data_IF_537575849553
#
_entry.id   IF_537575849553
#
_cell.length_a   1.000
_cell.length_b   1.000
_cell.length_c   1.000
_cell.angle_alpha   90.00
_cell.angle_beta   90.00
_cell.angle_gamma   90.00
#
_symmetry.space_group_name_H-M   'P 1'
#
loop_
_entity.id
_entity.type
_entity.pdbx_description
1 polymer ?
#
# COMPACT_ATOMS: atom_id res chain seq x y z
N UNK A 1 43.00 0.47 -25.11
CA UNK A 1 42.28 0.90 -25.94
C UNK A 1 41.13 1.40 -25.05
N UNK A 2 41.66 2.83 -23.77
CA UNK A 2 40.76 3.06 -22.44
C UNK A 2 41.31 4.52 -22.59
N UNK A 3 41.90 5.30 -23.28
CA UNK A 3 42.40 6.29 -23.07
C UNK A 3 41.45 7.46 -23.81
N UNK A 4 40.90 7.39 -25.29
CA UNK A 4 40.95 8.87 -26.10
C UNK A 4 39.24 8.66 -26.16
N UNK A 5 38.37 8.86 -25.07
CA UNK A 5 37.44 9.60 -25.12
C UNK A 5 36.82 10.68 -23.89
N UNK A 6 37.70 11.20 -23.63
CA UNK A 6 37.60 12.79 -22.71
C UNK A 6 37.96 13.97 -23.33
N UNK A 7 38.21 14.33 -24.34
CA UNK A 7 38.90 15.49 -24.86
C UNK A 7 37.73 16.48 -25.81
N UNK A 8 36.42 16.09 -25.93
CA UNK A 8 35.48 16.75 -26.74
C UNK A 8 34.02 17.29 -25.74
N UNK A 9 34.20 17.74 -25.04
CA UNK A 9 33.21 18.63 -24.15
C UNK A 9 33.60 19.98 -23.97
N UNK A 10 34.58 20.57 -24.52
CA UNK A 10 34.05 22.19 -24.56
C UNK A 10 32.67 22.73 -25.23
N UNK A 11 31.92 22.64 -24.13
CA UNK A 11 30.89 23.85 -24.41
C UNK A 11 31.15 24.65 -24.73
N UNK A 12 30.98 24.85 -25.77
CA UNK A 12 30.50 26.55 -26.20
C UNK A 12 29.79 27.14 -25.81
N UNK A 13 29.75 27.89 -24.58
CA UNK A 13 28.92 28.86 -23.54
C UNK A 13 29.42 30.03 -24.81
N UNK A 14 28.73 30.18 -25.34
CA UNK A 14 28.83 31.77 -26.50
C UNK A 14 27.87 32.46 -25.60
N UNK A 15 28.55 33.61 -25.83
CA UNK A 15 27.93 34.55 -24.91
C UNK A 15 26.26 34.88 -24.63
N UNK A 16 25.80 34.46 -23.62
CA UNK A 16 24.66 35.03 -23.30
C UNK A 16 24.95 36.35 -22.85
N UNK A 17 23.70 37.16 -23.79
CA UNK A 17 23.94 38.85 -23.07
C UNK A 17 23.38 38.37 -21.97
N UNK A 18 24.06 39.26 -20.74
CA UNK A 18 24.10 39.28 -19.48
C UNK A 18 22.34 39.52 -19.59
N UNK A 19 21.83 38.72 -19.37
CA UNK A 19 20.24 38.66 -19.09
C UNK A 19 20.55 39.73 -17.60
N UNK A 20 19.38 40.32 -17.45
CA UNK A 20 19.26 41.23 -15.74
C UNK A 20 19.42 40.54 -14.75
N UNK A 21 20.43 40.65 -13.93
CA UNK A 21 20.50 39.45 -12.93
C UNK A 21 18.69 39.82 -11.91
N UNK A 22 18.42 38.69 -11.90
CA UNK A 22 16.94 38.71 -11.44
C UNK A 22 17.16 38.46 -9.88
N UNK A 23 16.62 40.03 -9.37
CA UNK A 23 16.79 39.94 -8.11
C UNK A 23 15.96 39.39 -6.80
N UNK A 24 15.17 38.77 -7.54
CA UNK A 24 13.82 37.54 -6.33
C UNK A 24 13.60 36.28 -7.50
N UNK A 25 12.95 35.62 -6.93
CA UNK A 25 12.04 34.34 -6.98
C UNK A 25 10.80 34.89 -7.98
N UNK A 26 10.12 34.24 -8.75
CA UNK A 26 9.23 34.78 -9.48
C UNK A 26 7.80 34.72 -8.89
N UNK A 27 7.14 35.47 -9.06
CA UNK A 27 5.57 35.92 -8.66
C UNK A 27 4.76 34.34 -8.81
N UNK A 28 3.95 34.17 -7.94
CA UNK A 28 3.04 31.98 -7.90
C UNK A 28 2.25 32.95 -9.59
N UNK A 29 1.74 33.87 -9.49
CA UNK A 29 1.15 34.05 -10.71
C UNK A 29 2.22 33.94 -11.96
N UNK A 30 2.89 34.42 -12.11
CA UNK A 30 4.28 34.32 -13.12
C UNK A 30 4.96 32.84 -13.31
N UNK A 31 5.06 31.98 -12.03
CA UNK A 31 5.66 30.48 -12.30
C UNK A 31 4.09 29.84 -13.05
N UNK A 32 2.75 30.29 -12.60
CA UNK A 32 1.80 29.22 -12.75
C UNK A 32 1.51 29.61 -14.51
N UNK A 33 1.68 30.97 -15.06
CA UNK A 33 1.90 31.19 -16.15
C UNK A 33 3.32 30.74 -17.20
N UNK A 34 3.97 30.53 -16.32
CA UNK A 34 5.42 30.37 -17.17
C UNK A 34 5.52 28.75 -17.32
N UNK A 35 4.79 27.89 -16.34
CA UNK A 35 4.50 26.68 -16.08
C UNK A 35 3.28 26.29 -17.04
N UNK A 36 2.36 27.13 -17.39
CA UNK A 36 1.38 26.48 -18.44
C UNK A 36 2.00 26.74 -20.09
N UNK A 37 2.50 27.74 -20.06
CA UNK A 37 3.58 28.27 -21.33
C UNK A 37 4.56 27.52 -21.50
N UNK A 38 5.23 26.76 -20.63
CA UNK A 38 5.98 25.06 -20.91
C UNK A 38 5.36 24.32 -21.19
N UNK A 39 4.17 23.60 -20.55
CA UNK A 39 3.52 23.03 -20.70
C UNK A 39 2.64 22.65 -21.98
N UNK A 40 2.39 23.92 -22.93
CA UNK A 40 2.01 24.01 -24.04
C UNK A 40 2.64 24.22 -25.12
N UNK A 41 3.65 24.60 -24.56
CA UNK A 41 4.89 24.40 -25.97
C UNK A 41 5.69 22.83 -26.13
N UNK A 42 5.67 22.08 -25.07
CA UNK A 42 5.94 20.83 -25.25
C UNK A 42 4.86 19.82 -25.01
N UNK A 43 3.75 20.29 -24.79
CA UNK A 43 2.58 19.72 -24.35
C UNK A 43 3.05 18.39 -25.36
N UNK A 44 3.15 17.70 -26.79
CA UNK A 44 2.89 16.13 -27.38
C UNK A 44 4.50 15.87 -26.62
N UNK A 45 5.64 16.21 -26.67
CA UNK A 45 6.72 15.78 -25.63
C UNK A 45 6.51 15.04 -24.32
N UNK A 46 6.12 15.58 -23.32
CA UNK A 46 5.68 15.41 -22.38
C UNK A 46 4.81 14.12 -22.15
N UNK A 47 3.77 14.70 -23.53
CA UNK A 47 2.69 13.63 -22.97
C UNK A 47 2.81 12.31 -23.70
N UNK A 48 3.57 12.27 -24.55
CA UNK A 48 4.15 11.05 -25.52
C UNK A 48 5.18 10.21 -24.27
N UNK A 49 5.97 11.27 -23.87
CA UNK A 49 7.15 10.49 -22.39
C UNK A 49 6.03 9.48 -21.66
N UNK A 50 4.91 10.09 -20.94
CA UNK A 50 3.71 9.50 -20.01
C UNK A 50 2.87 8.48 -20.94
N UNK A 51 2.62 8.67 -22.00
CA UNK A 51 1.38 8.08 -23.09
C UNK A 51 2.76 6.58 -22.83
N UNK A 52 3.92 6.34 -23.59
CA UNK A 52 4.36 5.36 -23.05
C UNK A 52 4.67 4.84 -21.43
N UNK A 53 4.59 5.71 -20.89
CA UNK A 53 4.71 4.80 -19.23
C UNK A 53 2.75 4.18 -18.75
N UNK A 54 2.09 5.15 -19.44
CA UNK A 54 0.57 4.57 -19.63
C UNK A 54 0.46 3.10 -20.29
N UNK A 55 0.70 3.04 -21.35
CA UNK A 55 0.60 2.08 -21.95
C UNK A 55 1.59 0.80 -21.78
N UNK A 56 3.00 1.36 -20.92
CA UNK A 56 3.65 -0.34 -20.05
C UNK A 56 2.70 -0.29 -19.13
N UNK A 57 2.08 0.52 -18.28
CA UNK A 57 1.18 -0.14 -16.60
C UNK A 57 0.01 -0.79 -17.67
N UNK A 58 -0.35 -0.25 -18.52
CA UNK A 58 -1.86 -0.66 -19.37
C UNK A 58 -1.17 -2.30 -19.34
N UNK A 59 0.12 -2.92 -20.41
CA UNK A 59 0.11 -4.18 -20.29
C UNK A 59 0.52 -4.87 -19.31
N UNK A 60 1.32 -4.38 -18.79
CA UNK A 60 1.70 -4.77 -16.88
C UNK A 60 0.46 -5.40 -16.21
N UNK A 61 -0.67 -4.26 -16.46
CA UNK A 61 -2.04 -4.42 -15.40
C UNK A 61 -2.69 -5.74 -16.20
N UNK A 62 -2.54 -6.28 -17.24
CA UNK A 62 -2.98 -7.36 -18.23
C UNK A 62 -2.05 -8.65 -18.04
N UNK A 63 -1.02 -8.42 -17.93
CA UNK A 63 0.25 -9.45 -17.15
C UNK A 63 -0.57 -10.15 -15.97
N UNK A 64 -0.57 -8.87 -15.10
CA UNK A 64 -0.59 -9.24 -13.83
C UNK A 64 -2.03 -9.96 -13.60
N UNK A 65 -3.04 -9.36 -14.04
CA UNK A 65 -4.74 -9.96 -14.32
C UNK A 65 -4.50 -11.44 -14.85
N UNK A 66 -3.75 -12.10 -15.32
CA UNK A 66 -3.65 -13.28 -16.00
C UNK A 66 -2.77 -14.37 -14.80
N UNK A 67 -1.78 -13.75 -14.16
CA UNK A 67 -1.16 -14.08 -12.99
C UNK A 67 -2.07 -14.40 -11.71
N UNK A 68 -2.42 -13.56 -11.63
CA UNK A 68 -3.69 -13.69 -10.53
C UNK A 68 -4.56 -14.78 -10.89
N UNK A 69 -5.54 -14.90 -12.66
CA UNK A 69 -5.99 -16.55 -12.80
C UNK A 69 -5.87 -17.25 -12.63
N UNK A 70 -4.16 -17.52 -12.68
CA UNK A 70 -3.43 -18.65 -12.52
C UNK A 70 -3.63 -19.37 -11.09
N UNK A 71 -3.33 -18.51 -10.42
CA UNK A 71 -3.10 -18.48 -9.22
C UNK A 71 -4.46 -19.13 -8.19
N UNK A 72 -5.29 -18.56 -8.65
CA UNK A 72 -6.93 -18.86 -8.01
C UNK A 72 -7.37 -20.29 -8.49
N UNK A 73 -6.55 -20.81 -9.72
CA UNK A 73 -6.62 -22.09 -10.00
C UNK A 73 -5.54 -23.51 -9.48
N UNK A 74 -4.41 -22.90 -9.36
CA UNK A 74 -3.86 -23.54 -8.80
C UNK A 74 -3.73 -23.98 -7.25
N UNK A 75 -3.90 -25.70 -7.39
CA UNK A 75 -2.98 -26.14 -6.21
C UNK A 75 -1.95 -26.35 -5.66
N UNK A 76 -0.90 -26.31 -6.44
CA UNK A 76 0.17 -26.88 -6.06
C UNK A 76 1.27 -25.60 -5.55
N UNK A 77 2.23 -25.93 -4.33
CA UNK A 77 2.64 -24.90 -3.70
C UNK A 77 3.89 -24.26 -4.48
N UNK A 78 4.46 -24.93 -5.30
CA UNK A 78 5.57 -24.28 -6.28
C UNK A 78 5.06 -23.54 -7.31
N UNK A 79 4.18 -23.31 -7.63
CA UNK A 79 3.57 -22.22 -8.51
C UNK A 79 3.16 -21.28 -7.69
N UNK A 80 2.72 -21.09 -6.54
CA UNK A 80 2.38 -19.75 -5.90
C UNK A 80 3.73 -19.65 -5.73
N UNK A 81 5.15 -20.10 -5.06
CA UNK A 81 6.27 -19.46 -4.83
C UNK A 81 6.79 -18.67 -6.38
N UNK A 82 6.37 -19.71 -7.80
CA UNK A 82 7.09 -18.93 -8.48
C UNK A 82 6.43 -17.61 -8.94
N UNK A 83 4.86 -17.73 -8.59
CA UNK A 83 3.61 -16.42 -9.06
C UNK A 83 4.42 -15.00 -7.93
N UNK A 84 4.63 -15.77 -6.63
CA UNK A 84 5.25 -14.63 -5.90
C UNK A 84 6.49 -14.19 -6.23
N UNK A 85 7.43 -14.83 -6.68
CA UNK A 85 8.60 -14.44 -7.00
C UNK A 85 8.48 -13.99 -8.42
N UNK A 86 7.55 -13.80 -9.14
CA UNK A 86 7.34 -13.16 -10.42
C UNK A 86 6.98 -11.93 -10.20
N UNK A 87 5.80 -11.93 -9.50
CA UNK A 87 4.96 -10.70 -8.63
C UNK A 87 6.42 -9.60 -8.37
N UNK A 88 6.90 -10.40 -7.49
CA UNK A 88 8.28 -9.11 -6.56
C UNK A 88 9.28 -8.51 -7.85
N UNK A 89 9.75 -9.59 -8.70
CA UNK A 89 10.17 -8.45 -10.07
C UNK A 89 9.51 -8.32 -10.87
N UNK A 90 8.26 -8.02 -11.13
CA UNK A 90 7.50 -7.23 -11.70
C UNK A 90 7.23 -5.84 -10.60
N UNK A 91 6.70 -5.78 -9.59
CA UNK A 91 6.98 -4.19 -8.94
C UNK A 91 8.86 -4.23 -8.92
N UNK A 92 9.73 -4.16 -8.74
CA UNK A 92 10.43 -4.03 -8.50
C UNK A 92 10.52 -3.30 -10.23
N UNK A 93 10.80 -4.35 -11.51
CA UNK A 93 10.72 -3.13 -13.33
C UNK A 93 9.64 -1.93 -12.72
N UNK A 94 8.13 -2.69 -12.63
CA UNK A 94 7.30 -1.12 -12.30
C UNK A 94 8.26 -0.31 -11.51
N UNK A 95 8.73 -0.10 -10.45
CA UNK A 95 9.59 0.88 -9.66
C UNK A 95 10.62 1.60 -10.25
N UNK A 96 11.21 1.29 -11.04
CA UNK A 96 12.39 1.31 -12.08
C UNK A 96 12.00 1.96 -13.16
N UNK A 97 10.88 1.43 -13.76
CA UNK A 97 10.64 2.30 -14.93
C UNK A 97 9.65 3.59 -14.87
N UNK A 98 8.87 3.60 -13.44
CA UNK A 98 8.26 4.41 -13.35
C UNK A 98 9.11 5.88 -13.05
N UNK A 99 10.45 5.68 -12.21
CA UNK A 99 11.29 6.13 -11.82
C UNK A 99 12.46 6.78 -13.02
N UNK A 100 12.42 6.34 -13.90
CA UNK A 100 13.22 6.26 -15.02
C UNK A 100 12.03 7.39 -16.03
N UNK A 101 10.89 7.53 -16.45
CA UNK A 101 9.89 7.80 -16.70
C UNK A 101 9.70 9.64 -15.79
N UNK A 102 10.02 9.31 -14.62
CA UNK A 102 9.94 10.80 -13.91
C UNK A 102 11.35 11.94 -14.41
N UNK A 103 12.63 11.05 -14.56
CA UNK A 103 14.06 11.39 -14.67
C UNK A 103 13.76 11.60 -16.16
N UNK A 104 13.24 11.04 -17.53
CA UNK A 104 13.34 11.61 -18.50
C UNK A 104 11.95 12.38 -18.78
N UNK A 105 10.66 13.06 -17.94
CA UNK A 105 9.81 14.33 -18.01
C UNK A 105 11.22 15.27 -17.21
N UNK A 106 11.86 15.75 -16.45
CA UNK A 106 12.81 16.83 -15.74
C UNK A 106 13.76 17.14 -17.23
N UNK A 107 14.19 15.77 -17.39
CA UNK A 107 15.33 16.02 -18.51
C UNK A 107 14.64 16.56 -20.11
N UNK A 108 13.80 16.40 -19.97
CA UNK A 108 12.72 16.77 -20.99
C UNK A 108 12.06 18.20 -20.87
N UNK A 109 12.09 18.71 -20.04
CA UNK A 109 11.83 20.34 -19.26
C UNK A 109 13.07 20.85 -19.45
N UNK A 110 14.29 20.41 -18.77
CA UNK A 110 15.14 21.38 -19.18
C UNK A 110 15.92 21.22 -20.49
N UNK A 111 15.66 20.27 -21.11
CA UNK A 111 16.12 20.93 -22.68
C UNK A 111 15.30 20.07 -23.85
N UNK A 112 15.21 21.40 -24.66
CA UNK A 112 14.30 21.55 -25.54
C UNK A 112 14.40 21.25 -26.55
N UNK A 113 15.40 20.83 -26.98
CA UNK A 113 15.38 20.15 -28.21
C UNK A 113 16.02 18.81 -28.28
N UNK A 114 15.88 18.04 -26.95
CA UNK A 114 16.30 16.36 -26.87
C UNK A 114 14.97 15.64 -27.24
N UNK A 115 15.12 14.41 -28.38
CA UNK A 115 14.54 13.41 -28.39
C UNK A 115 14.26 12.55 -27.62
N UNK A 116 12.64 12.08 -27.34
CA UNK A 116 12.16 10.94 -26.68
C UNK A 116 13.15 9.91 -25.93
N UNK A 117 13.51 9.12 -27.21
CA UNK A 117 14.59 8.32 -27.11
C UNK A 117 15.72 8.36 -26.03
N UNK A 118 16.25 9.59 -25.92
CA UNK A 118 17.32 10.18 -25.43
C UNK A 118 17.26 10.76 -23.76
N UNK A 119 15.89 11.08 -23.85
CA UNK A 119 15.59 11.35 -22.77
C UNK A 119 15.41 10.03 -21.79
N UNK A 120 15.47 8.84 -22.48
CA UNK A 120 14.78 7.54 -21.54
C UNK A 120 16.18 7.14 -21.87
N UNK A 121 17.35 6.87 -22.49
CA UNK A 121 18.53 7.01 -22.19
C UNK A 121 19.33 7.49 -21.21
N UNK A 122 19.17 8.66 -21.12
CA UNK A 122 19.60 9.41 -20.06
C UNK A 122 19.20 9.10 -18.78
N UNK A 123 17.76 9.10 -18.31
CA UNK A 123 17.06 8.39 -17.18
C UNK A 123 17.27 6.91 -17.10
N UNK A 124 17.84 5.74 -17.73
CA UNK A 124 18.45 4.44 -17.87
C UNK A 124 19.46 4.63 -16.63
N UNK A 125 20.25 5.47 -17.33
CA UNK A 125 21.92 5.52 -17.02
C UNK A 125 21.70 6.05 -15.79
N UNK A 126 20.84 6.84 -15.05
CA UNK A 126 20.24 7.70 -13.95
C UNK A 126 19.50 7.07 -12.77
N UNK A 127 18.74 5.73 -13.24
CA UNK A 127 17.51 5.03 -12.73
C UNK A 127 17.94 4.57 -10.87
N UNK A 128 19.01 4.02 -11.14
CA UNK A 128 19.83 3.45 -10.37
C UNK A 128 20.41 4.34 -9.00
N UNK A 129 20.90 5.26 -9.20
CA UNK A 129 21.67 6.43 -8.83
C UNK A 129 20.06 7.11 -7.99
N UNK A 130 19.53 7.39 -8.92
CA UNK A 130 18.08 8.11 -8.41
C UNK A 130 17.20 6.98 -7.79
N UNK A 131 17.12 5.73 -7.93
CA UNK A 131 16.54 4.86 -6.73
C UNK A 131 17.52 5.24 -5.20
N UNK A 132 18.52 5.08 -5.16
CA UNK A 132 19.04 5.57 -4.22
C UNK A 132 18.74 6.71 -3.52
N UNK A 133 18.43 8.03 -4.49
CA UNK A 133 18.48 9.14 -4.33
C UNK A 133 16.58 9.25 -3.52
N UNK A 134 16.11 8.79 -3.58
CA UNK A 134 14.51 8.34 -3.72
C UNK A 134 14.12 7.63 -2.01
N UNK A 135 15.06 6.62 -2.08
CA UNK A 135 15.21 5.56 -0.89
C UNK A 135 15.25 6.38 0.31
N UNK A 136 17.24 7.46 0.42
CA UNK A 136 17.45 8.02 1.41
C UNK A 136 16.50 9.06 1.40
N UNK A 137 15.71 10.11 0.49
CA UNK A 137 14.96 11.55 0.82
C UNK A 137 13.73 10.31 1.06
N UNK A 138 12.90 9.17 1.12
CA UNK A 138 11.97 8.76 1.78
C UNK A 138 11.70 8.20 3.06
N UNK A 139 13.36 7.72 3.01
CA UNK A 139 13.77 7.68 4.99
C UNK A 139 13.71 8.63 5.62
N UNK A 140 14.34 9.91 4.72
CA UNK A 140 14.61 11.02 5.87
C UNK A 140 13.15 11.70 6.49
N UNK A 141 12.20 11.99 5.22
CA UNK A 141 10.76 12.03 5.22
C UNK A 141 10.22 11.71 6.12
N UNK A 142 10.93 10.29 6.47
CA UNK A 142 9.74 9.49 7.58
C UNK A 142 9.90 9.16 8.61
N UNK A 143 11.37 9.05 8.68
CA UNK A 143 12.32 8.92 9.87
C UNK A 143 12.32 10.27 10.85
N UNK A 144 12.63 11.51 10.62
CA UNK A 144 12.68 12.89 11.07
C UNK A 144 11.35 12.96 11.80
N UNK A 145 10.03 13.06 10.55
CA UNK A 145 8.97 13.22 11.99
C UNK A 145 8.29 11.85 12.54
N UNK A 146 8.53 10.60 11.87
CA UNK A 146 8.58 9.33 13.40
C UNK A 146 9.56 9.71 15.05
N UNK A 147 10.70 10.37 14.27
CA UNK A 147 11.32 10.15 15.71
C UNK A 147 11.12 12.14 16.50
N UNK A 148 10.08 12.67 15.37
CA UNK A 148 9.79 13.94 16.38
C UNK A 148 7.83 13.25 16.63
N UNK A 149 7.65 12.42 16.24
CA UNK A 149 6.15 11.94 16.54
C UNK A 149 6.06 11.14 18.09
N UNK A 150 6.99 9.97 18.33
CA UNK A 150 7.19 9.25 19.39
C UNK A 150 7.19 10.51 20.89
N UNK A 151 8.08 10.88 21.22
CA UNK A 151 8.00 11.69 22.17
C UNK A 151 7.19 12.74 22.37
N UNK A 152 6.45 13.13 21.42
CA UNK A 152 5.41 14.34 21.11
C UNK A 152 3.69 13.85 21.55
N UNK A 153 3.47 12.26 20.83
CA UNK A 153 2.52 11.57 21.06
C UNK A 153 2.82 11.37 22.95
N UNK A 154 3.77 10.55 23.16
CA UNK A 154 4.08 10.23 25.28
C UNK A 154 4.02 11.57 25.64
N UNK A 155 4.21 12.69 25.47
CA UNK A 155 3.52 14.02 26.02
C UNK A 155 2.15 14.17 25.75
N UNK A 156 1.26 14.25 24.51
CA UNK A 156 -0.05 13.82 24.66
C UNK A 156 -0.96 13.14 25.10
N UNK A 157 -0.52 12.04 25.31
CA UNK A 157 -1.06 11.04 25.87
C UNK A 157 -0.65 11.47 27.66
N UNK A 158 -0.12 12.40 28.53
CA UNK A 158 -0.26 12.93 29.47
C UNK A 158 -1.07 14.02 30.13
N UNK A 159 -1.36 14.80 28.94
CA UNK A 159 -1.79 15.69 28.89
C UNK A 159 -3.56 15.50 28.53
N UNK A 160 -3.98 14.75 27.92
CA UNK A 160 -5.25 14.21 27.49
C UNK A 160 -6.17 13.81 28.67
N UNK A 161 -5.65 13.46 29.90
CA UNK A 161 -6.72 13.86 30.81
C UNK A 161 -6.81 15.04 31.29
N UNK A 162 -6.41 16.26 31.20
CA UNK A 162 -6.72 17.65 32.03
C UNK A 162 -7.82 18.28 31.39
N UNK A 163 -8.30 17.89 30.59
CA UNK A 163 -9.94 18.10 29.97
C UNK A 163 -9.85 18.98 28.72
N UNK A 164 -11.23 18.97 28.01
CA UNK A 164 -11.24 19.06 26.65
C UNK A 164 -10.09 20.43 26.12
N UNK A 165 -10.50 21.55 26.70
CA UNK A 165 -9.67 22.69 26.31
C UNK A 165 -8.39 22.79 26.15
N UNK A 166 -7.58 21.94 27.26
CA UNK A 166 -6.30 21.29 27.09
C UNK A 166 -5.57 20.96 26.19
N UNK A 167 -6.72 19.79 26.01
CA UNK A 167 -7.10 19.11 24.04
C UNK A 167 -6.86 20.04 23.12
N UNK A 168 -7.56 20.26 23.04
CA UNK A 168 -7.63 21.41 21.52
C UNK A 168 -6.40 22.58 21.58
N UNK A 169 -6.33 23.06 22.93
CA UNK A 169 -4.32 23.64 22.65
C UNK A 169 -3.53 22.85 22.19
N UNK A 170 -3.26 21.70 22.86
CA UNK A 170 -2.27 20.66 22.92
C UNK A 170 -2.30 20.12 21.35
N UNK A 171 -3.41 19.87 20.82
CA UNK A 171 -3.43 19.41 19.27
C UNK A 171 -3.51 20.77 18.14
N UNK A 172 -3.49 22.08 18.64
CA UNK A 172 -3.07 23.17 17.63
C UNK A 172 -1.72 23.16 18.18
N UNK A 173 -0.74 22.86 18.51
CA UNK A 173 0.62 22.98 19.37
C UNK A 173 1.35 21.71 18.69
N UNK A 174 0.97 20.75 18.26
CA UNK A 174 1.19 19.49 17.80
C UNK A 174 1.27 19.77 16.30
N UNK A 175 0.12 19.92 16.15
CA UNK A 175 0.21 20.12 14.35
C UNK A 175 0.81 21.13 14.11
N UNK A 176 1.27 22.58 15.02
CA UNK A 176 1.83 23.35 14.08
C UNK A 176 3.67 22.94 14.56
N UNK A 177 3.97 22.80 15.57
CA UNK A 177 5.49 22.08 15.68
C UNK A 177 5.79 21.04 14.95
N UNK A 178 4.65 19.98 14.44
CA UNK A 178 5.00 18.72 13.31
C UNK A 178 5.10 18.61 11.72
N UNK A 179 4.18 20.30 11.72
CA UNK A 179 3.98 20.64 10.61
C UNK A 179 4.75 21.42 10.36
N UNK A 180 5.52 22.87 10.13
CA UNK A 180 6.65 23.19 10.14
C UNK A 180 7.55 22.43 10.00
N UNK A 181 8.22 21.47 10.89
CA UNK A 181 9.77 21.19 10.21
C UNK A 181 9.33 20.34 9.04
N UNK A 182 8.56 19.11 9.32
CA UNK A 182 8.10 18.29 8.06
C UNK A 182 8.51 19.33 6.76
N UNK A 183 7.29 20.63 6.66
CA UNK A 183 6.98 20.91 5.50
C UNK A 183 8.68 21.86 5.04
N UNK A 184 9.38 22.29 5.89
CA UNK A 184 10.68 22.60 5.80
C UNK A 184 11.45 21.84 5.30
N UNK A 185 11.65 20.28 5.57
CA UNK A 185 12.46 18.98 4.96
C UNK A 185 11.65 18.69 3.87
N UNK A 186 10.63 19.43 3.51
CA UNK A 186 10.16 18.93 2.15
C UNK A 186 10.50 19.75 1.25
N UNK A 187 10.41 20.76 1.47
CA UNK A 187 10.99 22.06 0.55
C UNK A 187 12.60 21.62 0.07
N UNK A 188 13.14 20.89 1.21
CA UNK A 188 14.68 21.39 1.01
C UNK A 188 14.63 19.96 0.24
N UNK A 189 14.27 18.54 0.19
CA UNK A 189 14.22 17.37 -0.51
C UNK A 189 13.72 17.58 -1.82
N UNK A 190 12.83 18.43 -2.16
CA UNK A 190 12.06 18.23 -3.40
C UNK A 190 12.94 19.31 -4.25
N UNK A 191 13.80 20.14 -3.61
CA UNK A 191 14.69 20.77 -4.85
C UNK A 191 16.05 19.87 -4.87
N UNK A 192 16.59 19.36 -4.22
CA UNK A 192 17.95 18.33 -4.00
C UNK A 192 17.42 17.23 -4.92
N UNK A 193 16.21 16.94 -5.70
CA UNK A 193 16.03 16.21 -7.19
C UNK A 193 16.03 16.74 -8.15
N UNK A 194 16.16 18.03 -8.42
CA UNK A 194 16.22 18.84 -9.60
C UNK A 194 18.14 18.95 -9.52
N UNK A 195 18.58 19.17 -8.54
CA UNK A 195 20.19 19.41 -8.60
C UNK A 195 20.59 17.88 -8.85
N UNK A 196 20.09 16.63 -8.20
CA UNK A 196 21.13 15.33 -8.41
C UNK A 196 20.58 14.83 -10.29
N UNK A 197 19.00 15.14 -10.45
CA UNK A 197 19.02 14.68 -12.10
C UNK A 197 20.07 15.71 -12.83
N UNK A 198 19.89 17.36 -12.94
CA UNK A 198 20.27 18.11 -13.57
C UNK A 198 22.03 18.35 -13.48
N UNK A 199 22.03 18.43 -11.98
CA UNK A 199 24.08 19.14 -11.82
C UNK A 199 24.94 17.96 -11.75
N UNK A 200 24.26 16.59 -11.57
CA UNK A 200 25.08 15.43 -12.27
C UNK A 200 26.13 14.95 -10.39
N UNK A 201 25.10 15.79 -9.80
CA UNK A 201 26.14 15.93 -7.88
C UNK A 201 25.97 14.33 -7.49
N UNK A 202 26.92 13.85 -6.56
CA UNK A 202 26.54 13.07 -5.16
C UNK A 202 24.61 13.46 -4.74
N UNK A 203 24.05 12.37 -4.21
CA UNK A 203 23.00 12.23 -2.93
C UNK A 203 23.08 13.55 -2.67
N UNK A 204 24.23 13.29 -1.38
CA UNK A 204 24.41 14.22 -0.04
C UNK A 204 24.77 15.70 -0.48
N UNK A 205 25.51 15.67 -1.99
CA UNK A 205 26.04 16.93 -2.16
C UNK A 205 24.67 17.68 -2.80
N UNK A 206 23.57 16.96 -3.40
CA UNK A 206 22.52 17.54 -3.72
C UNK A 206 21.89 17.98 -2.98
N UNK A 207 21.52 17.23 -1.64
CA UNK A 207 21.13 17.83 -0.36
C UNK A 207 21.54 19.06 -0.29
N UNK A 208 22.77 18.88 -0.01
CA UNK A 208 23.18 20.50 1.31
C UNK A 208 23.44 21.19 -0.14
N UNK A 209 23.41 21.36 -1.32
CA UNK A 209 23.11 22.29 -2.16
C UNK A 209 22.09 23.13 -2.05
N UNK A 210 20.46 22.32 -2.12
CA UNK A 210 18.98 22.08 -1.66
C UNK A 210 19.58 22.89 -0.53
N UNK A 211 19.88 22.57 0.39
CA UNK A 211 19.70 23.67 1.86
C UNK A 211 20.29 25.04 1.50
N UNK A 212 21.37 25.08 0.72
CA UNK A 212 21.89 26.67 0.13
C UNK A 212 20.98 27.12 -0.53
N UNK A 213 20.92 26.67 -1.35
CA UNK A 213 19.49 27.44 -2.15
C UNK A 213 18.15 27.78 -1.38
N UNK A 214 17.93 26.95 -0.64
CA UNK A 214 16.43 27.31 0.08
C UNK A 214 16.87 28.22 1.46
N UNK A 215 17.69 28.65 1.61
CA UNK A 215 18.57 29.39 3.01
C UNK A 215 18.01 31.00 2.86
N UNK A 216 17.16 31.37 3.41
CA UNK A 216 17.31 32.68 3.11
C UNK A 216 15.63 33.04 2.65
N UNK A 217 15.13 31.66 1.73
CA UNK A 217 14.09 31.91 0.92
C UNK A 217 12.98 30.93 1.63
N UNK A 218 13.11 29.99 2.65
CA UNK A 218 12.35 28.79 3.18
C UNK A 218 10.89 29.08 2.94
N UNK A 219 10.51 30.56 4.00
CA UNK A 219 9.04 30.71 3.54
C UNK A 219 8.89 31.31 2.53
N UNK A 220 9.21 32.03 1.57
CA UNK A 220 9.15 32.39 0.15
C UNK A 220 8.79 31.18 -0.89
N UNK A 221 9.76 30.29 -1.09
CA UNK A 221 9.03 28.79 -1.63
C UNK A 221 8.46 28.25 -1.28
N UNK A 222 7.97 28.27 0.78
CA UNK A 222 6.50 27.92 0.82
C UNK A 222 5.37 27.99 0.35
N UNK A 223 5.45 29.13 0.26
CA UNK A 223 3.82 29.74 -0.35
C UNK A 223 3.90 29.70 -1.96
N UNK A 224 4.82 29.38 -2.33
CA UNK A 224 4.97 28.73 -4.06
C UNK A 224 4.76 27.15 -4.06
N UNK A 225 4.53 26.81 -3.25
CA UNK A 225 4.27 25.04 -3.27
C UNK A 225 2.57 25.25 -3.06
N UNK A 226 2.23 25.66 -2.33
CA UNK A 226 0.31 25.99 -1.70
C UNK A 226 -0.48 25.66 -3.07
N UNK A 227 -0.14 26.07 -3.93
CA UNK A 227 -0.98 26.12 -5.35
C UNK A 227 -0.73 24.68 -5.85
N UNK A 228 0.14 23.75 -5.58
CA UNK A 228 0.40 22.84 -5.85
C UNK A 228 -0.38 21.56 -5.05
N UNK A 229 -0.30 22.29 -3.70
CA UNK A 229 -1.03 21.52 -2.90
C UNK A 229 -2.62 21.57 -3.45
N UNK A 230 -3.10 22.77 -3.29
CA UNK A 230 -4.47 23.01 -3.47
C UNK A 230 -4.91 22.37 -5.21
N UNK A 231 -4.31 22.09 -6.05
CA UNK A 231 -4.25 21.38 -7.43
C UNK A 231 -4.46 20.00 -7.09
N UNK A 232 -3.66 19.36 -5.95
CA UNK A 232 -4.35 18.05 -5.78
C UNK A 232 -5.25 18.16 -4.58
N UNK A 233 -5.57 18.41 -3.70
CA UNK A 233 -6.73 18.72 -3.01
C UNK A 233 -8.20 18.69 -3.40
N UNK A 234 -8.27 20.00 -4.83
CA UNK A 234 -9.40 20.13 -4.81
C UNK A 234 -10.25 19.28 -5.75
N UNK A 235 -9.75 18.08 -6.24
CA UNK A 235 -10.64 17.18 -6.86
C UNK A 235 -11.12 16.01 -5.67
N UNK A 236 -10.12 16.32 -4.66
CA UNK A 236 -11.05 15.30 -3.39
C UNK A 236 -12.21 16.29 -2.87
N UNK A 237 -11.78 17.29 -2.33
CA UNK A 237 -12.91 18.45 -1.94
C UNK A 237 -14.05 18.22 -2.78
N UNK A 238 -13.91 18.41 -4.32
CA UNK A 238 -15.08 18.37 -5.19
C UNK A 238 -15.75 16.58 -5.06
N UNK A 239 -14.79 15.59 -5.14
CA UNK A 239 -15.42 14.59 -4.44
C UNK A 239 -16.36 14.42 -3.74
N UNK A 240 -15.74 14.96 -2.29
CA UNK A 240 -16.40 14.77 -1.13
C UNK A 240 -17.87 15.62 -1.08
N UNK A 241 -17.64 16.89 -1.46
CA UNK A 241 -18.59 17.46 -1.13
C UNK A 241 -20.03 16.78 -2.30
N UNK A 242 -19.79 16.22 -4.04
CA UNK A 242 -20.96 15.54 -4.86
C UNK A 242 -21.18 14.56 -2.95
N UNK A 243 -20.58 13.95 -2.50
CA UNK A 243 -21.08 12.55 -1.88
C UNK A 243 -21.83 13.32 -0.69
N UNK A 244 -21.47 13.95 -0.13
CA UNK A 244 -22.10 14.82 1.28
C UNK A 244 -23.05 15.38 1.08
N UNK A 245 -23.11 16.43 -0.16
CA UNK A 245 -24.37 17.08 -0.67
C UNK A 245 -25.46 16.99 -1.85
N UNK A 246 -25.17 16.04 -2.75
CA UNK A 246 -25.45 15.34 -4.08
C UNK A 246 -26.56 14.59 -3.92
N UNK A 247 -26.87 13.96 -2.10
CA UNK A 247 -27.90 12.56 -2.13
C UNK A 247 -27.73 12.07 -3.42
N UNK A 248 -26.11 11.66 -3.35
CA UNK A 248 -26.16 10.46 -5.01
C UNK A 248 -26.06 9.20 -4.49
N UNK A 249 -27.46 8.70 -5.40
CA UNK A 249 -27.57 6.97 -4.49
C UNK A 249 -26.41 6.42 -4.61
N UNK A 250 -26.22 5.54 -3.66
CA UNK A 250 -24.86 4.37 -3.21
C UNK A 250 -24.56 3.39 -4.85
N UNK A 251 -25.84 3.37 -5.36
CA UNK A 251 -26.36 2.42 -6.45
C UNK A 251 -25.72 2.77 -7.71
N UNK A 252 -26.22 4.50 -8.22
CA UNK A 252 -25.47 4.97 -9.14
C UNK A 252 -24.36 5.07 -8.89
N UNK A 253 -23.64 5.25 -8.33
CA UNK A 253 -21.88 5.56 -7.70
C UNK A 253 -21.26 4.29 -7.96
N UNK A 254 -21.72 3.00 -8.28
CA UNK A 254 -21.18 1.79 -8.67
C UNK A 254 -20.03 1.69 -10.02
N UNK A 255 -21.43 2.51 -10.97
CA UNK A 255 -21.58 2.56 -12.23
C UNK A 255 -20.70 3.69 -12.44
N UNK A 256 -21.05 4.96 -11.56
CA UNK A 256 -19.90 5.95 -12.04
C UNK A 256 -18.52 5.95 -11.63
N UNK A 257 -18.09 4.96 -10.66
CA UNK A 257 -16.85 4.72 -10.05
C UNK A 257 -15.69 4.62 -11.11
N UNK A 258 -16.41 3.97 -12.34
CA UNK A 258 -15.00 3.72 -13.24
C UNK A 258 -14.91 5.17 -14.51
N UNK A 259 -15.97 5.80 -14.28
CA UNK A 259 -15.71 7.11 -15.38
C UNK A 259 -15.19 8.25 -13.93
N UNK A 260 -15.79 8.35 -12.77
CA UNK A 260 -14.56 8.43 -11.90
C UNK A 260 -13.36 8.52 -11.73
N UNK A 261 -12.81 7.79 -11.62
CA UNK A 261 -11.17 6.65 -11.71
C UNK A 261 -10.83 7.01 -12.95
N UNK A 262 -11.48 7.38 -13.81
CA UNK A 262 -10.89 7.66 -14.78
C UNK A 262 -10.35 9.00 -15.30
N UNK A 263 -11.32 10.20 -14.76
CA UNK A 263 -12.10 11.64 -14.79
C UNK A 263 -10.10 12.08 -14.13
N UNK A 264 -9.97 11.33 -12.40
CA UNK A 264 -9.46 11.93 -11.64
C UNK A 264 -8.17 11.19 -11.98
N UNK A 265 -7.99 10.34 -12.77
CA UNK A 265 -6.60 9.64 -13.16
C UNK A 265 -6.27 10.71 -14.26
N UNK A 266 -6.57 11.05 -15.12
CA UNK A 266 -6.02 11.89 -16.22
C UNK A 266 -6.07 13.67 -15.43
N UNK A 267 -6.59 13.80 -14.91
CA UNK A 267 -6.20 15.31 -13.75
C UNK A 267 -5.13 14.90 -13.23
N UNK A 268 -4.82 14.02 -12.32
CA UNK A 268 -3.86 13.58 -11.79
C UNK A 268 -2.43 13.44 -12.15
N UNK A 269 -2.40 13.04 -13.73
CA UNK A 269 -1.23 13.14 -14.69
C UNK A 269 -1.21 14.35 -15.21
N UNK A 270 -2.29 15.52 -15.49
CA UNK A 270 -2.00 16.69 -15.57
C UNK A 270 -1.40 17.51 -14.42
N UNK A 271 -1.88 17.51 -13.51
CA UNK A 271 -0.85 17.89 -12.18
C UNK A 271 0.53 17.16 -11.81
N UNK A 272 0.44 16.04 -12.18
CA UNK A 272 2.00 15.70 -12.28
C UNK A 272 3.00 16.40 -13.19
N UNK A 273 2.85 16.35 -14.05
CA UNK A 273 3.57 16.75 -15.40
C UNK A 273 3.34 18.41 -14.84
N UNK A 274 2.46 19.19 -15.25
CA UNK A 274 2.26 20.68 -14.51
C UNK A 274 3.03 21.23 -13.09
N UNK A 275 3.20 19.80 -11.96
CA UNK A 275 3.86 19.84 -10.78
C UNK A 275 5.19 20.11 -11.20
N UNK A 276 5.63 19.09 -12.21
CA UNK A 276 7.51 18.92 -12.69
C UNK A 276 7.66 20.18 -12.82
N UNK A 277 7.10 20.82 -13.63
CA UNK A 277 7.01 22.33 -14.63
C UNK A 277 7.21 23.37 -13.71
N UNK A 278 6.27 23.43 -12.42
CA UNK A 278 6.61 24.49 -11.42
C UNK A 278 7.88 24.20 -10.72
N UNK A 279 8.06 23.04 -10.41
CA UNK A 279 8.99 23.04 -9.35
C UNK A 279 10.51 22.86 -9.78
N UNK A 280 10.69 22.81 -11.23
CA UNK A 280 11.52 22.88 -12.42
C UNK A 280 12.13 23.99 -12.25
N UNK A 281 10.53 25.32 -12.71
CA UNK A 281 10.79 26.79 -12.19
C UNK A 281 11.77 27.23 -11.66
N UNK A 282 11.30 27.09 -9.92
CA UNK A 282 11.51 27.17 -8.68
C UNK A 282 12.95 27.62 -8.79
N UNK A 283 13.61 25.78 -9.08
CA UNK A 283 14.88 25.48 -9.26
C UNK A 283 15.56 26.32 -9.97
N UNK A 284 15.01 26.56 -11.39
CA UNK A 284 15.96 27.65 -11.97
C UNK A 284 16.25 28.76 -11.75
N UNK A 285 15.06 29.09 -10.95
CA UNK A 285 15.02 30.86 -10.59
C UNK A 285 16.13 30.40 -9.44
N UNK A 286 16.27 29.61 -8.36
CA UNK A 286 17.32 29.46 -7.30
C UNK A 286 19.16 29.27 -7.87
N UNK A 287 19.08 28.57 -9.50
CA UNK A 287 20.31 28.38 -10.08
C UNK A 287 20.45 30.22 -10.73
N UNK A 288 19.79 31.06 -10.95
CA UNK A 288 19.58 32.53 -11.28
C UNK A 288 20.18 33.33 -9.96
N UNK A 289 19.49 33.04 -8.73
CA UNK A 289 19.60 34.17 -7.82
C UNK A 289 21.23 33.57 -7.35
N UNK A 290 21.39 32.07 -6.79
CA UNK A 290 22.75 31.63 -6.91
C UNK A 290 24.11 31.10 -7.39
N UNK A 291 24.15 31.69 -8.47
CA UNK A 291 25.14 30.90 -9.49
C UNK A 291 26.12 30.59 -9.28
N UNK A 292 26.81 30.78 -7.46
CA UNK A 292 28.11 31.14 -6.94
C UNK A 292 28.55 29.39 -6.60
N UNK A 293 27.07 28.49 -6.04
CA UNK A 293 26.89 27.93 -5.19
C UNK A 293 27.36 26.37 -6.32
N UNK A 294 28.43 26.40 -6.91
CA UNK A 294 29.19 24.52 -7.65
C UNK A 294 29.99 24.76 -6.26
N UNK A 295 29.64 24.39 -5.48
CA UNK A 295 30.70 23.08 -4.55
C UNK A 295 31.24 21.98 -5.42
N UNK A 296 32.66 22.09 -4.80
CA UNK A 296 33.59 21.02 -4.74
C UNK A 296 32.85 20.04 -3.98
N UNK A 297 32.93 18.68 -4.87
CA UNK A 297 32.62 17.33 -4.53
C UNK A 297 33.23 17.28 -3.24
N UNK A 298 32.63 17.08 -2.04
CA UNK A 298 33.43 16.50 -0.99
C UNK A 298 33.29 15.08 -0.25
N UNK A 299 34.36 14.48 -0.94
CA UNK A 299 34.39 12.89 -0.28
C UNK A 299 34.12 12.25 0.72
N UNK A 300 33.57 13.18 1.85
CA UNK A 300 33.61 12.06 2.88
C UNK A 300 32.19 11.52 2.97
N UNK A 301 30.82 11.42 2.17
CA UNK A 301 29.72 10.83 2.67
C UNK A 301 29.13 9.94 1.97
N UNK A 302 30.36 8.90 1.55
CA UNK A 302 30.19 7.61 0.82
C UNK A 302 29.68 6.26 2.25
N UNK A 303 30.03 6.10 3.12
CA UNK A 303 29.40 5.04 3.96
C UNK A 303 27.76 5.39 4.73
N UNK A 304 27.69 6.43 4.93
CA UNK A 304 26.35 6.90 5.02
C UNK A 304 25.23 6.16 4.00
N UNK A 305 25.55 6.42 2.69
CA UNK A 305 24.68 5.60 1.91
C UNK A 305 24.60 4.11 1.98
N UNK A 306 26.01 3.67 1.88
CA UNK A 306 26.04 2.18 2.22
C UNK A 306 25.40 1.81 3.37
N UNK A 307 25.23 2.08 4.35
CA UNK A 307 24.65 2.13 5.60
C UNK A 307 22.92 1.92 5.35
N UNK A 308 22.52 3.22 4.59
CA UNK A 308 20.99 3.38 4.25
C UNK A 308 20.35 2.51 3.38
N UNK A 309 21.16 2.26 2.35
CA UNK A 309 20.80 0.97 1.60
C UNK A 309 20.96 -0.16 1.85
N UNK A 310 21.62 -0.67 2.81
CA UNK A 310 21.68 -2.18 3.81
C UNK A 310 20.10 -1.94 4.52
N UNK A 311 20.43 -1.08 5.12
CA UNK A 311 18.87 -1.12 6.20
C UNK A 311 17.74 -1.04 5.35
N UNK A 312 17.44 -0.52 3.99
CA UNK A 312 16.16 -0.79 3.40
C UNK A 312 16.07 -2.31 2.74
N UNK A 313 17.17 -2.43 2.86
CA UNK A 313 17.37 -3.97 2.01
C UNK A 313 16.90 -4.98 2.60
N UNK A 314 17.27 -4.47 4.05
CA UNK A 314 16.98 -5.69 5.04
C UNK A 314 15.23 -5.41 5.25
N UNK A 315 14.93 -4.19 5.72
CA UNK A 315 13.67 -4.25 5.86
C UNK A 315 12.44 -4.73 4.40
N UNK A 316 13.19 -4.54 3.18
CA UNK A 316 12.36 -5.60 2.17
C UNK A 316 12.29 -6.68 2.40
N UNK A 317 13.85 -7.14 2.24
CA UNK A 317 13.96 -9.09 2.94
C UNK A 317 12.75 -9.62 3.80
N UNK A 318 12.74 -8.36 5.31
CA UNK A 318 11.68 -8.70 6.27
C UNK A 318 10.54 -8.80 6.14
N UNK A 319 10.28 -7.75 5.11
CA UNK A 319 8.19 -7.47 4.67
C UNK A 319 8.54 -8.52 3.71
N UNK A 320 9.14 -9.19 2.69
CA UNK A 320 8.86 -10.15 1.74
C UNK A 320 8.99 -11.67 2.55
N UNK A 321 10.03 -12.04 3.20
CA UNK A 321 10.08 -12.95 4.12
C UNK A 321 8.59 -13.12 5.05
N UNK A 322 8.34 -11.76 5.54
CA UNK A 322 7.16 -12.44 6.56
C UNK A 322 5.59 -12.02 5.75
N UNK A 323 5.66 -11.48 4.60
CA UNK A 323 4.38 -11.54 4.02
C UNK A 323 3.44 -12.48 3.62
N UNK A 324 4.33 -13.81 3.02
CA UNK A 324 4.00 -15.26 2.46
C UNK A 324 3.21 -15.90 3.70
N UNK A 325 3.63 -15.80 5.29
CA UNK A 325 3.32 -16.13 6.65
C UNK A 325 2.14 -15.48 6.36
N UNK A 326 1.46 -14.13 6.79
CA UNK A 326 0.34 -13.60 6.77
C UNK A 326 -0.46 -14.33 5.92
N UNK A 327 -0.38 -14.38 4.65
CA UNK A 327 -0.95 -14.21 3.75
C UNK A 327 -1.43 -15.92 3.78
N UNK A 328 -0.54 -16.67 4.06
CA UNK A 328 -1.11 -18.18 4.41
C UNK A 328 -1.80 -18.40 5.57
N UNK A 329 -1.72 -17.53 6.34
CA UNK A 329 -2.25 -18.00 7.67
C UNK A 329 -4.06 -17.57 7.72
N UNK A 330 -3.62 -16.07 6.48
CA UNK A 330 -5.19 -15.84 5.97
C UNK A 330 -6.14 -16.94 4.80
N UNK A 331 -4.87 -17.04 4.10
CA UNK A 331 -5.66 -18.13 3.11
C UNK A 331 -6.31 -19.32 4.21
N UNK A 332 -5.37 -20.16 4.90
CA UNK A 332 -6.04 -21.18 5.82
C UNK A 332 -7.32 -20.74 6.55
N UNK A 333 -7.90 -19.75 6.80
CA UNK A 333 -8.51 -19.80 7.91
C UNK A 333 -10.04 -19.21 6.85
N UNK A 334 -9.37 -18.99 5.48
CA UNK A 334 -10.57 -19.43 4.26
C UNK A 334 -10.85 -20.46 3.96
N UNK A 335 -9.47 -21.18 3.90
CA UNK A 335 -10.14 -22.58 3.13
C UNK A 335 -10.80 -23.53 4.42
N UNK A 336 -10.34 -23.30 5.61
CA UNK A 336 -10.91 -23.98 6.88
C UNK A 336 -12.32 -23.78 6.73
N UNK A 337 -13.60 -24.36 6.54
CA UNK A 337 -14.78 -24.06 6.35
C UNK A 337 -14.94 -23.28 7.65
N UNK A 338 -15.89 -22.62 7.93
CA UNK A 338 -15.81 -21.88 9.26
C UNK A 338 -17.17 -22.77 8.97
N UNK A 339 -17.55 -23.68 10.67
CA UNK A 339 -18.60 -23.88 11.09
C UNK A 339 -20.19 -23.17 10.96
N UNK A 340 -20.74 -23.37 10.11
CA UNK A 340 -22.28 -22.91 9.92
C UNK A 340 -22.65 -23.12 11.08
N UNK A 341 -22.34 -22.05 11.97
CA UNK A 341 -22.92 -21.39 12.93
C UNK A 341 -24.50 -20.85 12.38
N UNK A 342 -25.52 -21.63 12.35
CA UNK A 342 -27.08 -20.99 12.16
C UNK A 342 -26.97 -20.61 13.31
N UNK A 343 -27.23 -19.43 13.61
CA UNK A 343 -27.56 -18.52 14.51
C UNK A 343 -29.76 -18.74 14.72
N UNK A 344 -29.69 -19.47 14.86
CA UNK A 344 -31.31 -19.73 15.27
C UNK A 344 -32.20 -18.38 15.83
N UNK A 345 -31.94 -17.76 15.20
CA UNK A 345 -32.79 -16.03 15.48
C UNK A 345 -33.62 -16.38 14.31
N UNK A 346 -34.90 -16.96 14.91
CA UNK A 346 -36.46 -16.29 14.50
C UNK A 346 -36.98 -16.36 12.96
N UNK A 347 -36.35 -16.95 11.75
CA UNK A 347 -37.41 -16.56 11.30
C UNK A 347 -38.10 -17.25 10.83
N UNK A 348 -39.41 -16.45 11.05
CA UNK A 348 -40.92 -17.15 10.87
C UNK A 348 -40.88 -17.40 9.37
N UNK A 349 -40.66 -18.75 9.28
CA UNK A 349 -40.72 -19.40 8.20
C UNK A 349 -42.11 -19.00 7.27
N UNK A 350 -42.29 -18.86 5.83
CA UNK A 350 -43.84 -18.37 5.87
C UNK A 350 -44.44 -20.24 5.40
N UNK A 351 -45.21 -19.85 6.26
CA UNK A 351 -46.23 -20.95 6.91
C UNK A 351 -47.14 -21.43 5.90
N UNK A 352 -46.23 -22.19 4.44
CA UNK A 352 -46.70 -23.13 3.37
C UNK A 352 -45.55 -24.24 3.09
N UNK A 353 -45.16 -24.74 4.16
CA UNK A 353 -44.33 -25.69 3.50
C UNK A 353 -44.73 -26.98 3.98
N UNK A 354 -44.99 -27.79 2.87
CA UNK A 354 -45.82 -29.50 3.51
C UNK A 354 -44.92 -30.18 4.44
N UNK A 355 -45.92 -31.25 5.55
CA UNK A 355 -44.90 -31.56 6.66
C UNK A 355 -44.10 -32.79 6.14
N UNK A 356 -44.02 -32.84 5.20
CA UNK A 356 -43.20 -33.56 4.44
C UNK A 356 -41.53 -33.62 4.42
N UNK A 357 -41.30 -31.97 4.65
CA UNK A 357 -39.84 -31.45 4.52
C UNK A 357 -39.41 -31.09 5.61
N UNK A 358 -39.73 -30.96 7.01
CA UNK A 358 -39.75 -30.71 8.34
C UNK A 358 -39.08 -32.11 8.79
N UNK A 359 -39.66 -33.41 8.89
CA UNK A 359 -38.79 -34.72 9.03
C UNK A 359 -37.24 -34.75 8.38
N UNK A 360 -37.74 -34.59 6.97
CA UNK A 360 -36.06 -34.51 6.44
C UNK A 360 -35.09 -33.86 7.06
N UNK A 361 -35.77 -32.54 6.99
CA UNK A 361 -34.31 -31.48 7.98
C UNK A 361 -34.44 -31.69 9.21
N UNK A 362 -34.85 -32.35 9.59
CA UNK A 362 -34.59 -32.90 11.65
C UNK A 362 -33.40 -34.21 11.28
N UNK A 363 -33.78 -34.93 10.18
CA UNK A 363 -32.88 -35.83 10.18
C UNK A 363 -31.78 -35.30 9.66
N UNK A 364 -30.99 -34.33 8.63
CA UNK A 364 -30.21 -33.44 8.07
C UNK A 364 -29.74 -33.42 9.45
N UNK A 365 -29.86 -32.68 10.51
CA UNK A 365 -29.69 -31.85 11.60
C UNK A 365 -28.92 -32.98 12.65
N UNK A 366 -29.74 -34.42 13.04
CA UNK A 366 -29.65 -35.52 13.82
C UNK A 366 -28.04 -35.79 12.95
N UNK A 367 -28.17 -36.06 11.75
CA UNK A 367 -26.75 -36.64 11.18
C UNK A 367 -25.75 -35.74 11.44
N UNK A 368 -25.89 -34.29 11.06
CA UNK A 368 -24.78 -33.01 11.18
C UNK A 368 -24.22 -33.09 13.06
N UNK A 369 -25.30 -33.40 14.02
CA UNK A 369 -25.20 -33.81 15.52
C UNK A 369 -24.44 -35.14 15.58
N UNK A 370 -24.35 -36.22 15.10
CA UNK A 370 -23.95 -37.74 15.37
C UNK A 370 -21.93 -37.26 14.68
N UNK A 371 -22.00 -36.87 13.84
CA UNK A 371 -20.95 -36.18 13.65
C UNK A 371 -20.06 -35.42 14.43
N UNK A 372 -20.70 -34.45 14.98
CA UNK A 372 -20.32 -33.80 16.15
C UNK A 372 -19.34 -34.43 17.33
N UNK A 373 -20.22 -35.48 17.51
CA UNK A 373 -20.13 -36.48 18.96
C UNK A 373 -19.11 -37.59 18.75
N UNK A 374 -18.86 -37.23 17.54
CA UNK A 374 -17.06 -38.24 17.41
C UNK A 374 -16.16 -37.94 18.20
N UNK A 375 -16.06 -36.15 18.00
CA UNK A 375 -14.96 -35.60 18.53
C UNK A 375 -14.92 -35.89 19.85
N UNK A 376 -16.07 -35.32 20.66
CA UNK A 376 -15.73 -35.43 22.12
C UNK A 376 -15.44 -36.89 22.49
N UNK A 377 -15.54 -37.95 22.03
CA UNK A 377 -15.72 -39.21 22.27
C UNK A 377 -14.02 -39.52 21.63
N UNK A 378 -13.51 -39.67 20.82
CA UNK A 378 -12.31 -39.32 20.46
C UNK A 378 -11.41 -38.70 21.31
N UNK A 379 -11.84 -37.55 21.77
CA UNK A 379 -10.93 -36.68 23.05
C UNK A 379 -10.84 -37.07 24.25
N UNK A 380 -11.88 -38.17 24.19
CA UNK A 380 -12.22 -38.18 25.68
C UNK A 380 -10.97 -39.54 26.18
N UNK A 381 -10.91 -40.36 24.97
CA UNK A 381 -9.92 -40.94 24.76
C UNK A 381 -8.23 -41.19 25.22
N UNK A 382 -8.34 -39.85 24.49
CA UNK A 382 -6.94 -39.15 24.22
C UNK A 382 -6.58 -38.84 26.01
N UNK A 383 -7.75 -38.27 26.38
CA UNK A 383 -7.33 -37.44 27.83
C UNK A 383 -7.20 -39.00 29.10
N UNK A 384 -8.06 -40.05 28.74
CA UNK A 384 -8.32 -41.27 29.79
C UNK A 384 -7.76 -42.13 29.79
N UNK A 385 -7.58 -42.36 28.08
CA UNK A 385 -6.75 -43.42 27.54
C UNK A 385 -8.20 -44.46 27.56
N UNK A 386 -9.07 -44.28 27.90
CA UNK A 386 -10.13 -45.97 27.25
C UNK A 386 -11.56 -44.91 26.33
N UNK A 387 -11.93 -45.10 25.86
CA UNK A 387 -13.96 -44.73 25.18
C UNK A 387 -14.60 -45.01 26.21
N UNK A 388 -15.57 -44.13 26.66
CA UNK A 388 -16.77 -44.22 27.81
C UNK A 388 -17.33 -45.46 27.42
N UNK A 389 -17.66 -46.01 28.67
CA UNK A 389 -18.14 -47.23 28.65
C UNK A 389 -20.06 -46.91 28.21
N UNK A 390 -20.30 -45.43 28.60
CA UNK A 390 -21.88 -45.23 28.27
C UNK A 390 -21.71 -43.70 27.67
N UNK A 391 -23.52 -43.22 27.52
CA UNK A 391 -23.56 -41.90 26.76
C UNK A 391 -23.08 -41.02 28.74
N UNK A 392 -23.59 -41.42 29.56
CA UNK A 392 -23.24 -40.68 30.86
C UNK A 392 -22.32 -39.94 31.03
N UNK A 393 -20.66 -40.99 30.94
CA UNK A 393 -19.45 -40.84 30.61
C UNK A 393 -19.26 -39.83 30.09
N UNK A 394 -19.68 -39.79 28.89
CA UNK A 394 -19.15 -38.83 27.73
C UNK A 394 -20.11 -37.64 28.20
N UNK A 395 -21.65 -37.38 28.31
CA UNK A 395 -21.53 -36.10 29.10
C UNK A 395 -21.13 -35.23 30.52
N UNK A 396 -20.63 -36.34 30.91
CA UNK A 396 -19.88 -35.29 32.65
C UNK A 396 -18.73 -35.13 31.94
N UNK A 397 -17.99 -35.69 30.72
CA UNK A 397 -16.55 -34.87 30.52
C UNK A 397 -17.40 -34.10 29.30
N UNK A 398 -18.38 -33.93 28.29
CA UNK A 398 -19.08 -32.73 27.66
C UNK A 398 -19.31 -31.61 28.16
N UNK A 399 -19.89 -32.09 29.94
CA UNK A 399 -20.14 -30.55 31.03
C UNK A 399 -18.85 -30.06 31.42
N UNK A 400 -17.87 -30.64 31.74
CA UNK A 400 -16.27 -30.78 32.07
C UNK A 400 -15.69 -29.26 31.51
N UNK A 401 -16.00 -29.79 29.78
CA UNK A 401 -15.33 -29.03 29.01
C UNK A 401 -16.09 -27.74 28.26
N UNK A 402 -17.78 -27.55 28.93
CA UNK A 402 -18.55 -26.34 28.78
C UNK A 402 -19.22 -26.55 27.78
N UNK A 403 -19.15 -27.60 26.70
CA UNK A 403 -19.80 -27.96 25.61
C UNK A 403 -21.21 -28.07 25.74
N UNK A 404 -22.24 -27.20 26.05
CA UNK A 404 -23.44 -26.83 26.87
C UNK A 404 -24.82 -27.75 25.49
N UNK A 405 -24.44 -27.00 24.32
CA UNK A 405 -25.18 -27.45 22.96
C UNK A 405 -25.46 -29.24 22.57
N UNK A 406 -24.12 -30.02 23.05
CA UNK A 406 -24.24 -31.58 22.79
C UNK A 406 -24.97 -32.34 23.88
N UNK A 407 -24.88 -31.58 25.34
CA UNK A 407 -25.60 -32.16 26.43
C UNK A 407 -27.20 -31.97 26.21
N UNK A 408 -27.76 -31.39 25.67
CA UNK A 408 -29.40 -31.41 25.51
C UNK A 408 -29.37 -32.27 24.60
N UNK A 409 -28.76 -32.45 23.40
CA UNK A 409 -29.13 -33.61 22.33
C UNK A 409 -29.19 -35.14 22.96
N UNK A 410 -27.99 -35.12 23.43
CA UNK A 410 -27.81 -36.48 24.49
C UNK A 410 -28.98 -37.10 25.51
N UNK A 411 -29.41 -35.55 26.31
CA UNK A 411 -31.02 -35.97 27.07
C UNK A 411 -32.17 -36.11 25.99
N UNK A 412 -32.19 -35.72 25.06
CA UNK A 412 -33.33 -35.55 24.67
C UNK A 412 -33.49 -37.69 23.92
N UNK A 413 -33.02 -38.46 24.17
CA UNK A 413 -32.95 -40.23 23.75
C UNK A 413 -32.63 -40.27 22.32
N UNK A 414 -32.15 -39.09 21.53
CA UNK A 414 -32.12 -39.31 20.59
C UNK A 414 -30.42 -40.26 19.79
N UNK A 415 -29.56 -40.30 20.46
CA UNK A 415 -28.61 -41.18 20.08
C UNK A 415 -28.62 -42.11 21.21
N UNK A 416 -27.83 -43.27 20.97
CA UNK A 416 -27.70 -45.01 21.22
C UNK A 416 -25.97 -45.10 20.84
N UNK A 417 -25.62 -45.56 21.70
CA UNK A 417 -23.96 -45.55 22.19
C UNK A 417 -23.45 -47.06 22.10
N UNK A 418 -22.86 -47.97 21.85
CA UNK A 418 -22.71 -49.34 21.96
C UNK A 418 -20.96 -49.02 21.98
N UNK A 419 -20.12 -49.58 22.98
CA UNK A 419 -19.07 -50.04 22.60
C UNK A 419 -18.71 -51.71 22.28
N UNK A 420 -18.30 -51.58 21.20
CA UNK A 420 -17.94 -52.70 20.62
C UNK A 420 -16.38 -53.59 20.98
N UNK A 421 -15.38 -52.89 21.42
CA UNK A 421 -14.50 -53.43 21.76
C UNK A 421 -13.29 -52.38 22.87
N UNK A 422 -12.58 -52.69 23.42
CA UNK A 422 -11.49 -51.62 24.10
C UNK A 422 -11.79 -50.06 23.82
N UNK A 423 -11.44 -50.19 22.19
CA UNK A 423 -11.17 -49.38 21.06
C UNK A 423 -11.72 -49.02 20.05
N UNK A 424 -12.86 -49.76 19.89
CA UNK A 424 -14.23 -49.26 19.25
C UNK A 424 -14.88 -48.99 19.21
N UNK A 425 -16.03 -48.45 19.29
CA UNK A 425 -17.66 -48.13 19.43
C UNK A 425 -18.39 -47.92 18.30
N UNK A 426 -19.78 -47.62 18.30
CA UNK A 426 -20.42 -47.52 17.60
C UNK A 426 -21.65 -46.61 17.83
N UNK A 427 -22.24 -45.49 17.27
CA UNK A 427 -22.64 -43.98 17.57
C UNK A 427 -23.62 -44.24 16.90
N UNK A 428 -25.50 -44.45 16.91
CA UNK A 428 -26.00 -44.05 16.17
C UNK A 428 -26.99 -43.38 16.85
N UNK A 429 -27.39 -42.27 15.64
CA UNK A 429 -28.71 -41.52 15.90
C UNK A 429 -30.30 -42.27 14.91
N UNK A 430 -31.38 -42.00 15.84
CA UNK A 430 -32.85 -42.37 15.42
C UNK A 430 -33.33 -41.30 14.32
N UNK A 431 -33.77 -41.43 13.76
CA UNK A 431 -34.36 -41.31 12.17
C UNK A 431 -35.72 -40.76 12.27
N UNK A 432 -36.28 -40.40 12.17
CA UNK A 432 -37.94 -39.93 11.87
C UNK A 432 -38.51 -40.24 10.57
N UNK A 433 -37.51 -40.49 9.46
CA UNK A 433 -38.08 -40.87 7.79
C UNK A 433 -37.59 -42.08 7.48
N UNK A 434 -36.29 -42.32 8.11
CA UNK A 434 -35.32 -43.09 7.68
C UNK A 434 -34.78 -44.25 8.81
N UNK A 435 -34.17 -45.86 7.94
CA UNK A 435 -33.36 -45.93 9.79
C UNK A 435 -32.31 -45.46 10.13
N UNK A 436 -32.03 -45.71 11.45
CA UNK A 436 -31.39 -45.51 11.98
C UNK A 436 -30.03 -45.13 11.45
N UNK A 437 -29.30 -44.02 11.55
CA UNK A 437 -27.47 -43.88 11.18
C UNK A 437 -26.81 -44.44 12.12
N UNK A 438 -26.09 -45.05 11.88
CA UNK A 438 -24.74 -45.57 12.30
C UNK A 438 -23.45 -44.95 12.56
N UNK A 439 -22.57 -44.71 12.92
CA UNK A 439 -21.03 -44.65 12.73
C UNK A 439 -20.21 -45.28 13.60
N UNK A 440 -19.56 -46.55 13.20
CA UNK A 440 -18.49 -47.16 14.00
C UNK A 440 -17.26 -46.96 13.78
N UNK A 441 -16.63 -47.00 14.65
CA UNK A 441 -15.39 -46.33 15.13
C UNK A 441 -14.32 -47.85 14.15
N UNK A 442 -13.43 -47.64 13.35
CA UNK A 442 -11.82 -48.17 13.88
C UNK A 442 -10.93 -47.75 13.79
N UNK A 443 -10.28 -47.60 15.07
CA UNK A 443 -8.83 -46.99 15.95
C UNK A 443 -7.97 -48.28 15.89
#
# INVERSE_FOLDING_TARGET
>A
MSEEIQNNQDFNYQQIGTEPVQEGLRSIGQLFKDSFSLLKSNFLRLFTIIGVAILFNIFIGILAGLTISTLIISTSVDVYVGIIFITFLYVLFLIIFNISVEIAIIYAIHNKNVRISECFTFAFKKVLSYLGFNMTQGFLIILIPLLLFIPLTLFFIQFFNLGIVVTIYSLAIFALFFFIPVFVFYIWFIIARYIFILDNNGIFTSISKSREYIRGYGWKTFWRLVPIFIMYIIPYLIMFGLMFFGNIDVSLYKNSLLTMNLIFSLYGIFVMIFSLIYLYLIYSDFQKIKPELKISSTKKYKIGFIIAVIFIFIDIVFIISWLPSILYQKIKNYMIPQPIITNNQNTTLPNKMLPYNLNKVEDTKRAGELAQLQYPIISYRIEKGQIPDNLDELKQFLVEKKEVSLVDAIDEGIFYYKKLSKDDFELCVKQLTREDKCVTSKF
#
